data_IF_556354867567
#
_entry.id   IF_556354867567
#
_cell.length_a   1.000
_cell.length_b   1.000
_cell.length_c   1.000
_cell.angle_alpha   90.00
_cell.angle_beta   90.00
_cell.angle_gamma   90.00
#
_symmetry.space_group_name_H-M   'P 1'
#
loop_
_entity.id
_entity.type
_entity.pdbx_description
1 polymer ?
#
# COMPACT_ATOMS: atom_id res chain seq x y z
N UNK A 1 -13.49 7.19 4.21
CA UNK A 1 -14.10 5.78 5.29
C UNK A 1 -14.66 4.92 4.40
N UNK A 2 -13.85 3.98 4.44
CA UNK A 2 -14.26 2.33 4.04
C UNK A 2 -15.54 1.63 4.73
N UNK A 3 -16.05 1.38 3.96
CA UNK A 3 -17.42 0.60 4.58
C UNK A 3 -16.89 -0.92 3.77
N UNK A 4 -16.84 -1.67 4.85
CA UNK A 4 -16.41 -3.32 4.24
C UNK A 4 -17.91 -3.75 4.71
N UNK A 5 -18.53 -3.86 3.71
CA UNK A 5 -19.84 -4.29 3.87
C UNK A 5 -19.86 -6.31 3.73
N UNK A 6 -19.97 -6.43 5.19
CA UNK A 6 -20.33 -8.54 4.94
C UNK A 6 -21.52 -8.72 4.53
N UNK A 7 -21.59 -9.18 3.69
CA UNK A 7 -22.90 -9.81 2.98
C UNK A 7 -23.07 -11.10 3.46
N UNK A 8 -23.64 -11.53 4.82
CA UNK A 8 -24.39 -12.68 5.12
C UNK A 8 -25.10 -12.80 4.43
N UNK A 9 -25.26 -13.83 3.83
CA UNK A 9 -26.92 -14.64 3.23
C UNK A 9 -26.66 -15.37 4.50
N UNK A 10 -27.62 -15.04 4.97
CA UNK A 10 -28.98 -16.53 5.30
C UNK A 10 -29.97 -15.62 6.68
N UNK A 11 -31.48 -15.71 6.11
CA UNK A 11 -32.22 -16.42 7.52
C UNK A 11 -32.92 -15.26 8.22
N UNK A 12 -33.92 -14.65 7.74
CA UNK A 12 -34.79 -14.28 8.96
C UNK A 12 -34.51 -13.71 10.43
N UNK A 13 -34.58 -12.68 10.82
CA UNK A 13 -34.26 -11.82 12.18
C UNK A 13 -33.60 -10.92 11.82
N UNK A 14 -34.35 -9.56 12.39
CA UNK A 14 -33.76 -8.27 12.56
C UNK A 14 -32.28 -8.25 13.40
N UNK A 15 -31.48 -7.79 11.90
CA UNK A 15 -30.31 -7.95 12.78
C UNK A 15 -29.21 -6.21 12.44
N UNK A 16 -29.02 -5.62 13.09
CA UNK A 16 -28.27 -4.71 13.61
C UNK A 16 -26.69 -4.81 12.59
N UNK A 17 -26.84 -4.51 11.56
CA UNK A 17 -25.92 -4.40 10.64
C UNK A 17 -24.60 -3.26 11.37
N UNK A 18 -23.56 -3.84 11.96
CA UNK A 18 -22.65 -3.49 12.57
C UNK A 18 -21.63 -3.09 11.45
N UNK A 19 -21.62 -1.60 10.95
CA UNK A 19 -20.81 -0.79 10.01
C UNK A 19 -19.96 -0.95 10.89
N UNK A 20 -18.79 -1.71 10.11
CA UNK A 20 -17.27 -1.50 11.02
C UNK A 20 -17.17 -0.64 9.94
N UNK A 21 -16.98 0.69 10.21
CA UNK A 21 -16.53 1.74 9.91
C UNK A 21 -14.58 1.46 9.80
N UNK A 22 -13.83 1.03 9.10
CA UNK A 22 -12.78 0.95 9.28
C UNK A 22 -12.40 2.49 8.74
N UNK A 23 -12.05 3.28 10.09
CA UNK A 23 -11.75 4.40 9.86
C UNK A 23 -9.55 4.98 9.62
N UNK A 24 -9.83 4.78 8.24
CA UNK A 24 -8.55 5.49 7.44
C UNK A 24 -7.97 6.33 8.67
N UNK A 25 -7.37 5.55 9.58
CA UNK A 25 -6.43 6.36 10.82
C UNK A 25 -5.30 7.09 9.90
N UNK A 26 -4.95 8.69 10.22
CA UNK A 26 -4.21 9.29 9.33
C UNK A 26 -2.67 8.53 10.25
N UNK A 27 -2.14 7.63 9.90
CA UNK A 27 -0.90 7.63 10.47
C UNK A 27 0.19 8.53 10.85
N UNK A 28 1.00 8.49 11.78
CA UNK A 28 2.05 9.27 11.56
C UNK A 28 3.00 9.14 10.90
N UNK A 29 3.80 10.04 10.29
CA UNK A 29 4.74 9.83 9.44
C UNK A 29 5.60 9.17 9.65
N UNK A 30 6.56 9.06 11.00
CA UNK A 30 7.32 8.11 11.91
C UNK A 30 7.13 6.64 11.97
N UNK A 31 5.92 6.42 12.09
CA UNK A 31 5.13 5.27 12.17
C UNK A 31 5.09 4.66 11.05
N UNK A 32 4.60 5.42 9.37
CA UNK A 32 4.57 5.19 8.64
C UNK A 32 5.91 4.38 8.13
N UNK A 33 6.94 5.66 7.88
CA UNK A 33 8.31 5.34 7.96
C UNK A 33 8.66 3.97 8.70
N UNK A 34 8.73 3.66 9.90
CA UNK A 34 8.79 2.69 10.75
C UNK A 34 8.48 1.18 9.95
N UNK A 35 7.30 1.22 10.03
CA UNK A 35 6.06 0.12 9.33
C UNK A 35 7.16 -0.11 7.73
N UNK A 36 7.40 0.59 6.91
CA UNK A 36 7.69 0.65 5.49
C UNK A 36 9.59 -0.08 5.68
N UNK A 37 9.86 0.50 6.56
CA UNK A 37 11.28 0.15 6.81
C UNK A 37 12.25 1.28 5.80
N UNK A 38 11.78 2.64 6.53
CA UNK A 38 12.01 3.18 5.14
C UNK A 38 13.11 4.29 5.83
N UNK A 39 14.42 4.27 5.29
CA UNK A 39 15.48 5.24 5.91
C UNK A 39 15.64 6.33 4.73
N UNK A 40 15.26 7.79 5.37
CA UNK A 40 15.12 8.76 4.29
C UNK A 40 15.69 9.12 3.58
N UNK A 41 17.79 8.90 4.29
CA UNK A 41 19.07 9.07 3.27
C UNK A 41 19.08 8.50 2.50
N UNK A 42 18.44 7.25 2.31
CA UNK A 42 18.35 6.25 1.00
C UNK A 42 16.86 6.33 0.07
N UNK A 43 16.14 7.55 0.20
CA UNK A 43 14.98 7.69 -0.81
C UNK A 43 15.77 8.16 -1.64
N UNK A 44 15.21 7.84 -3.24
CA UNK A 44 15.27 8.32 -4.45
C UNK A 44 14.37 9.04 -5.09
N UNK A 45 14.95 10.29 -5.05
CA UNK A 45 13.68 11.16 -5.55
C UNK A 45 13.71 11.30 -7.10
N UNK A 46 12.12 11.62 -7.05
CA UNK A 46 10.85 12.52 -6.75
C UNK A 46 10.20 10.85 -6.28
N UNK A 47 9.47 11.44 -4.95
CA UNK A 47 8.94 10.46 -3.95
C UNK A 47 6.93 10.51 -4.15
N UNK A 48 6.43 9.75 -4.88
CA UNK A 48 5.06 9.56 -4.90
C UNK A 48 4.53 8.40 -3.30
N UNK A 49 3.46 9.31 -3.02
CA UNK A 49 2.68 8.67 -1.92
C UNK A 49 1.24 7.98 -2.58
N UNK A 50 1.68 7.01 -2.56
CA UNK A 50 -0.33 6.54 -3.37
C UNK A 50 -1.04 6.01 -1.99
N UNK A 51 -2.15 6.56 -1.98
CA UNK A 51 -3.01 6.94 -0.81
C UNK A 51 -2.54 7.57 0.39
N UNK A 52 -2.12 8.57 0.25
CA UNK A 52 -1.08 9.44 1.48
C UNK A 52 -2.53 10.05 2.12
N UNK A 53 -3.72 9.87 2.06
CA UNK A 53 -5.09 10.23 3.25
C UNK A 53 -5.29 11.45 2.75
N UNK A 54 -6.08 12.11 3.90
CA UNK A 54 -6.59 13.46 3.29
C UNK A 54 -5.89 14.62 3.28
N UNK A 55 -4.69 14.59 4.26
CA UNK A 55 -3.93 15.33 5.04
C UNK A 55 -2.66 15.40 4.25
N UNK A 56 -2.42 14.07 3.55
CA UNK A 56 -0.79 14.03 3.29
C UNK A 56 0.32 14.26 4.20
N UNK A 57 0.00 13.48 5.53
CA UNK A 57 0.97 14.35 6.70
C UNK A 57 2.14 13.11 6.37
N UNK A 58 2.96 12.04 5.77
CA UNK A 58 3.84 11.75 5.13
C UNK A 58 4.20 12.88 3.96
N UNK A 59 3.84 13.23 2.71
CA UNK A 59 3.98 13.84 1.91
C UNK A 59 5.02 14.94 2.55
N UNK A 60 3.73 16.04 3.78
CA UNK A 60 4.50 16.82 4.04
C UNK A 60 5.59 16.82 5.32
N UNK A 61 5.92 15.71 5.79
CA UNK A 61 7.19 15.64 6.50
C UNK A 61 8.51 15.25 5.62
N UNK A 62 8.03 14.60 4.37
CA UNK A 62 9.02 14.65 3.47
C UNK A 62 9.40 16.06 2.77
N UNK A 63 8.31 16.65 2.11
CA UNK A 63 9.06 18.07 2.29
C UNK A 63 8.91 19.06 3.11
N UNK A 64 9.51 18.84 4.43
CA UNK A 64 9.82 19.67 5.57
C UNK A 64 11.55 18.81 5.64
N UNK A 65 11.29 17.54 5.19
CA UNK A 65 12.90 16.88 5.07
C UNK A 65 14.00 17.32 3.94
N UNK A 66 13.11 18.59 3.15
CA UNK A 66 14.15 18.78 1.74
C UNK A 66 13.67 17.81 0.64
N UNK A 67 12.94 17.11 0.55
CA UNK A 67 12.91 15.67 -0.26
C UNK A 67 11.63 16.30 -1.28
N UNK A 68 11.80 15.66 -2.62
CA UNK A 68 10.77 15.88 -3.27
C UNK A 68 9.45 14.98 -3.75
N UNK A 69 8.40 15.13 -2.45
CA UNK A 69 7.66 14.02 -2.40
C UNK A 69 5.80 15.09 -3.13
N UNK A 70 5.62 14.04 -3.63
CA UNK A 70 3.91 14.53 -4.00
C UNK A 70 2.95 13.02 -3.46
N UNK A 71 1.92 13.13 -3.64
CA UNK A 71 1.13 12.38 -2.83
C UNK A 71 -0.51 12.58 -3.57
N UNK A 72 -1.15 11.23 -4.29
CA UNK A 72 -2.36 11.37 -4.60
C UNK A 72 -3.16 10.36 -3.18
N UNK A 73 -4.60 10.91 -3.45
CA UNK A 73 -5.44 9.82 -2.70
C UNK A 73 -6.80 10.74 -3.43
N UNK A 74 -8.05 9.92 -3.16
CA UNK A 74 -9.29 10.75 -3.37
C UNK A 74 -9.98 11.84 -2.68
N UNK A 75 -9.37 11.40 -1.29
CA UNK A 75 -10.22 12.08 -0.36
C UNK A 75 -9.18 13.68 0.26
N UNK A 76 -7.94 13.11 -0.82
CA UNK A 76 -6.85 14.63 -0.26
C UNK A 76 -7.78 16.04 -0.65
N UNK A 77 -7.66 17.17 0.13
CA UNK A 77 -7.56 18.55 -0.98
C UNK A 77 -6.30 18.74 -1.78
N UNK A 78 -7.04 18.70 -2.96
CA UNK A 78 -5.95 19.48 -3.53
C UNK A 78 -4.78 20.75 -3.39
N UNK A 79 -3.46 20.36 -3.81
CA UNK A 79 -2.43 21.47 -3.19
C UNK A 79 -1.46 21.44 -3.84
N UNK A 80 -0.09 21.56 -3.51
CA UNK A 80 1.22 22.16 -4.47
C UNK A 80 1.68 20.77 -4.82
N UNK A 81 1.68 19.45 -3.64
CA UNK A 81 2.17 18.60 -3.67
C UNK A 81 1.05 17.44 -3.42
N UNK A 82 -0.25 17.98 -3.35
CA UNK A 82 -1.61 16.69 -2.95
C UNK A 82 -2.50 16.70 -4.42
N UNK A 83 -2.63 15.71 -5.33
CA UNK A 83 -4.01 15.66 -6.06
C UNK A 83 -4.76 14.82 -5.84
N UNK A 84 -5.63 15.39 -5.61
CA UNK A 84 -7.11 14.52 -5.75
C UNK A 84 -7.32 13.71 -6.81
N UNK A 85 -7.46 12.55 -7.04
CA UNK A 85 -7.26 11.54 -8.10
C UNK A 85 -7.89 10.05 -7.48
N UNK A 86 -8.04 9.07 -8.31
CA UNK A 86 -8.00 8.05 -8.14
C UNK A 86 -7.18 7.14 -9.26
N UNK A 87 -5.99 6.51 -8.42
CA UNK A 87 -4.80 6.01 -8.14
C UNK A 87 -5.54 5.17 -9.95
N UNK A 88 -6.55 4.38 -9.58
CA UNK A 88 -6.82 3.26 -11.13
C UNK A 88 -6.87 3.79 -12.45
N UNK A 89 -7.21 5.29 -12.35
CA UNK A 89 -7.41 6.47 -13.48
C UNK A 89 -6.86 6.99 -13.62
N UNK A 90 -5.26 6.97 -13.03
CA UNK A 90 -4.06 7.95 -12.86
C UNK A 90 -3.11 7.20 -13.95
N UNK A 91 -2.01 7.68 -15.10
CA UNK A 91 -1.52 7.04 -15.69
C UNK A 91 -0.32 7.40 -15.12
N UNK A 92 0.83 6.25 -14.80
CA UNK A 92 1.93 6.38 -13.96
C UNK A 92 2.92 6.28 -15.18
N UNK A 93 3.57 7.62 -15.37
CA UNK A 93 4.97 7.88 -16.74
C UNK A 93 5.87 6.61 -16.39
N UNK A 94 6.49 5.95 -17.40
CA UNK A 94 7.55 5.02 -17.11
C UNK A 94 8.86 5.61 -16.75
N UNK A 95 9.70 5.38 -15.85
CA UNK A 95 11.02 5.67 -15.12
C UNK A 95 10.81 7.14 -14.65
N UNK A 96 9.48 7.64 -14.25
CA UNK A 96 8.90 9.25 -13.63
C UNK A 96 10.05 8.78 -12.02
N UNK A 97 9.57 8.37 -10.88
CA UNK A 97 9.76 8.21 -9.87
C UNK A 97 11.01 7.12 -9.45
N UNK A 98 11.36 7.54 -8.44
CA UNK A 98 12.77 7.16 -7.78
C UNK A 98 12.41 6.51 -6.27
N UNK A 99 10.70 6.87 -6.02
CA UNK A 99 10.53 6.09 -4.85
C UNK A 99 8.88 5.89 -4.97
N UNK A 100 8.28 4.83 -4.73
CA UNK A 100 7.29 4.78 -4.45
C UNK A 100 6.35 4.26 -2.93
N UNK A 101 5.87 4.99 -2.36
CA UNK A 101 5.42 4.61 -1.02
C UNK A 101 3.48 4.42 -1.53
N UNK A 102 3.45 3.39 -0.50
CA UNK A 102 1.82 2.85 -0.24
C UNK A 102 1.42 2.59 1.08
N UNK A 103 0.90 3.30 2.43
CA UNK A 103 1.02 2.74 3.50
C UNK A 103 -0.61 2.11 3.72
N UNK A 104 -0.71 1.00 4.05
CA UNK A 104 -2.07 0.72 4.36
C UNK A 104 -3.12 1.27 3.28
N UNK A 105 -2.61 1.35 2.21
CA UNK A 105 -3.41 1.94 0.91
C UNK A 105 -3.64 0.96 -0.23
N UNK A 106 -3.25 0.91 -1.27
CA UNK A 106 -3.15 0.64 -2.76
C UNK A 106 -3.28 -0.92 -2.21
N UNK A 107 -2.29 -1.66 -1.39
CA UNK A 107 -2.14 -3.15 -0.92
C UNK A 107 -3.32 -3.94 -0.28
N UNK A 108 -3.71 -2.61 0.85
CA UNK A 108 -4.88 -3.04 1.10
C UNK A 108 -6.70 -3.10 0.23
N UNK A 109 -6.42 -2.10 -1.02
CA UNK A 109 -7.37 -2.30 -1.46
C UNK A 109 -7.35 -3.47 -2.66
N UNK A 110 -5.88 -3.76 -3.43
CA UNK A 110 -5.87 -4.84 -3.91
C UNK A 110 -6.15 -6.01 -3.27
N UNK A 111 -6.16 -6.56 -1.59
CA UNK A 111 -6.00 -7.27 -0.90
C UNK A 111 -7.80 -7.96 -1.65
N UNK A 112 -8.23 -6.56 -1.17
CA UNK A 112 -9.90 -7.04 -0.52
C UNK A 112 -10.55 -7.34 -2.64
N UNK A 113 -9.69 -6.75 -3.30
CA UNK A 113 -10.45 -6.54 -4.53
C UNK A 113 -9.78 -8.40 -4.94
N UNK A 114 -8.67 -8.91 -4.54
CA UNK A 114 -8.30 -10.15 -4.73
C UNK A 114 -9.46 -11.28 -4.42
N UNK A 115 -9.75 -10.98 -3.17
CA UNK A 115 -10.50 -11.75 -2.01
C UNK A 115 -11.81 -11.94 -2.30
N UNK A 116 -12.48 -11.03 -2.85
CA UNK A 116 -13.79 -11.10 -3.49
C UNK A 116 -14.51 -11.01 -4.49
N UNK A 117 -15.55 -11.89 -4.52
CA UNK A 117 -16.02 -12.83 -5.44
C UNK A 117 -16.43 -11.89 -6.67
N UNK A 118 -17.00 -10.22 -6.64
CA UNK A 118 -16.98 -9.40 -7.66
C UNK A 118 -16.11 -8.15 -7.40
N UNK A 119 -14.51 -8.21 -7.26
CA UNK A 119 -13.59 -7.43 -7.05
C UNK A 119 -13.39 -7.66 -8.65
N UNK A 120 -12.38 -6.35 -8.54
CA UNK A 120 -11.62 -6.57 -10.03
C UNK A 120 -10.13 -6.25 -9.90
N UNK A 121 -9.81 -7.60 -9.22
CA UNK A 121 -8.33 -7.49 -9.08
C UNK A 121 -7.60 -7.63 -10.25
N UNK A 122 -8.23 -7.63 -11.22
CA UNK A 122 -7.52 -7.52 -12.58
C UNK A 122 -6.71 -6.14 -12.83
N UNK A 123 -7.67 -5.35 -12.58
CA UNK A 123 -7.12 -3.85 -12.32
C UNK A 123 -6.47 -3.33 -11.77
N UNK A 124 -6.40 -4.06 -10.74
CA UNK A 124 -5.44 -3.54 -9.70
C UNK A 124 -4.21 -4.31 -9.90
N UNK A 125 -3.95 -5.61 -10.40
CA UNK A 125 -2.94 -6.27 -11.22
C UNK A 125 -1.72 -5.37 -12.14
N UNK A 126 -2.72 -4.92 -12.98
CA UNK A 126 -2.35 -3.52 -14.53
C UNK A 126 -1.61 -2.73 -13.79
N UNK A 127 -2.28 -1.76 -12.74
CA UNK A 127 -2.11 -0.82 -12.16
C UNK A 127 -0.87 -1.13 -10.99
N UNK A 128 -0.50 -1.91 -10.14
CA UNK A 128 0.83 -2.85 -9.49
C UNK A 128 1.84 -2.65 -11.02
N UNK A 129 1.78 -3.62 -11.76
CA UNK A 129 2.73 -3.31 -12.85
C UNK A 129 2.97 -2.03 -13.50
N UNK A 130 2.11 -1.13 -13.60
CA UNK A 130 2.17 0.30 -14.46
C UNK A 130 3.19 1.06 -13.29
N UNK A 131 2.75 0.86 -12.01
CA UNK A 131 3.81 1.77 -10.64
C UNK A 131 5.35 1.14 -10.67
N UNK A 132 5.24 -0.67 -11.03
CA UNK A 132 6.82 -0.60 -11.11
C UNK A 132 7.85 -0.31 -11.85
N UNK A 133 6.77 0.12 -13.59
CA UNK A 133 7.07 0.20 -14.87
C UNK A 133 7.68 1.72 -14.65
N UNK A 134 6.76 2.46 -13.88
CA UNK A 134 6.96 3.97 -13.19
C UNK A 134 8.27 3.76 -12.34
N UNK A 135 8.86 3.15 -12.30
CA UNK A 135 9.66 3.39 -10.95
C UNK A 135 11.28 3.27 -12.32
N UNK A 136 12.21 4.56 -12.02
CA UNK A 136 13.44 4.48 -12.17
C UNK A 136 14.26 3.26 -12.48
N UNK A 137 15.48 2.99 -12.81
CA UNK A 137 16.61 2.26 -12.82
C UNK A 137 17.10 2.70 -11.24
N UNK A 138 17.18 1.76 -10.58
CA UNK A 138 17.10 1.37 -9.21
C UNK A 138 16.58 1.89 -8.05
N UNK A 139 15.43 2.55 -8.55
CA UNK A 139 13.92 3.11 -7.59
C UNK A 139 13.54 2.11 -7.06
N UNK A 140 12.91 2.72 -5.50
CA UNK A 140 11.78 1.85 -5.29
C UNK A 140 10.50 1.86 -4.84
N UNK A 141 9.43 0.73 -4.37
CA UNK A 141 7.90 0.84 -4.05
C UNK A 141 8.01 -0.23 -2.81
N UNK A 142 7.57 1.00 -2.01
CA UNK A 142 7.41 0.52 -0.77
C UNK A 142 5.78 0.35 0.02
N UNK A 143 5.44 -0.57 0.69
CA UNK A 143 4.07 -0.63 0.48
C UNK A 143 4.19 -2.15 1.69
N UNK A 144 2.71 -1.87 2.42
CA UNK A 144 1.96 -2.94 3.45
C UNK A 144 0.97 -2.52 3.32
N UNK A 145 0.21 -3.80 3.93
CA UNK A 145 0.41 -5.09 3.82
C UNK A 145 1.11 -5.75 2.47
N UNK A 146 1.86 -6.68 2.65
CA UNK A 146 2.53 -7.25 1.54
C UNK A 146 1.25 -8.07 0.56
N UNK A 147 1.62 -8.23 -0.61
CA UNK A 147 0.50 -9.05 -1.42
C UNK A 147 0.93 -10.48 -2.45
N UNK A 148 1.43 -11.77 -1.33
CA UNK A 148 2.24 -12.41 -1.80
C UNK A 148 1.50 -13.65 -3.17
N UNK A 149 0.63 -12.83 -3.33
CA UNK A 149 -0.29 -13.64 -4.73
C UNK A 149 -0.13 -12.78 -5.93
N UNK A 150 0.84 -11.85 -5.87
CA UNK A 150 1.22 -11.23 -7.26
C UNK A 150 2.55 -11.15 -6.93
N UNK A 151 3.26 -10.55 -5.59
CA UNK A 151 4.66 -10.49 -6.08
C UNK A 151 5.23 -11.24 -6.37
N UNK A 152 5.19 -12.80 -6.46
CA UNK A 152 5.57 -14.06 -6.71
C UNK A 152 5.47 -14.06 -8.51
N UNK A 153 4.82 -13.53 -9.14
CA UNK A 153 4.45 -12.93 -10.65
C UNK A 153 5.38 -11.75 -11.23
N UNK A 154 6.83 -11.52 -10.25
CA UNK A 154 7.24 -9.52 -10.27
C UNK A 154 8.32 -10.04 -11.63
N UNK A 155 8.26 -9.74 -12.66
CA UNK A 155 9.34 -9.34 -14.13
C UNK A 155 10.15 -9.94 -13.56
N UNK A 156 11.19 -10.12 -14.55
CA UNK A 156 12.86 -10.20 -14.74
C UNK A 156 12.89 -8.46 -14.15
N UNK A 157 14.09 -8.45 -13.60
CA UNK A 157 14.25 -6.77 -13.43
C UNK A 157 13.55 -6.07 -12.10
N UNK A 158 13.06 -6.89 -11.12
CA UNK A 158 12.81 -6.53 -10.09
C UNK A 158 13.15 -7.50 -9.37
N UNK A 159 13.65 -6.74 -7.35
CA UNK A 159 13.85 -7.51 -6.38
C UNK A 159 13.02 -7.34 -5.62
N UNK A 160 12.54 -7.97 -4.70
CA UNK A 160 11.46 -8.00 -3.35
C UNK A 160 12.37 -8.57 -2.30
N UNK A 161 12.53 -7.21 -1.57
CA UNK A 161 12.47 -7.89 0.27
C UNK A 161 11.30 -7.65 0.94
N UNK A 162 11.47 -8.44 2.25
CA UNK A 162 10.15 -8.75 3.33
C UNK A 162 10.58 -8.14 4.30
N UNK A 163 9.89 -7.00 5.15
CA UNK A 163 10.02 -7.02 6.81
C UNK A 163 8.81 -7.91 7.62
N UNK A 164 9.11 -8.28 8.08
CA UNK A 164 7.90 -9.15 8.95
C UNK A 164 7.38 -7.46 9.89
N UNK A 165 6.07 -7.75 10.38
CA UNK A 165 5.76 -6.64 10.77
C UNK A 165 5.05 -6.81 12.20
N UNK A 166 5.90 -6.79 13.59
CA UNK A 166 5.07 -7.07 14.72
C UNK A 166 4.27 -6.08 15.11
N UNK A 167 2.89 -7.02 15.11
CA UNK A 167 1.49 -6.67 15.07
C UNK A 167 0.82 -6.81 16.67
N UNK A 168 0.80 -5.83 17.17
CA UNK A 168 0.86 -5.68 18.81
C UNK A 168 -0.63 -5.88 19.10
N UNK A 169 -1.78 -5.14 17.93
CA UNK A 169 -3.21 -5.04 18.22
C UNK A 169 -4.15 -6.22 17.91
N UNK A 170 -3.52 -6.98 17.28
CA UNK A 170 -3.82 -8.76 16.76
C UNK A 170 -3.66 -10.04 17.96
N UNK A 171 -2.98 -9.62 18.57
CA UNK A 171 -2.76 -10.59 20.04
C UNK A 171 -3.99 -10.50 20.81
N UNK A 172 -4.54 -9.54 20.76
CA UNK A 172 -5.91 -9.32 21.37
C UNK A 172 -7.19 -10.37 20.92
N UNK A 173 -7.29 -10.69 19.29
CA UNK A 173 -8.30 -11.44 19.13
C UNK A 173 -7.38 -13.11 19.11
N UNK A 174 -7.96 -13.79 20.23
CA UNK A 174 -8.20 -14.98 20.55
C UNK A 174 -8.30 -15.77 19.55
N UNK A 175 -6.90 -15.59 18.89
CA UNK A 175 -6.71 -16.70 17.09
C UNK A 175 -6.56 -17.90 17.89
N UNK A 176 -7.40 -19.14 18.51
CA UNK A 176 -7.19 -20.05 19.00
C UNK A 176 -6.78 -21.29 18.17
N UNK A 177 -6.01 -21.02 17.26
CA UNK A 177 -5.36 -22.08 16.77
C UNK A 177 -3.72 -21.30 16.51
N UNK A 178 -2.50 -21.93 16.62
CA UNK A 178 -1.08 -22.07 15.99
C UNK A 178 -1.22 -21.88 14.48
N UNK A 179 -1.84 -22.36 13.72
CA UNK A 179 -2.01 -22.75 12.27
C UNK A 179 -2.36 -21.23 11.89
N UNK A 180 -3.74 -20.54 12.62
CA UNK A 180 -4.27 -18.96 12.28
C UNK A 180 -2.54 -18.11 12.61
N UNK A 181 -1.95 -18.44 13.62
CA UNK A 181 -0.64 -17.42 13.71
C UNK A 181 0.31 -17.89 12.93
N UNK A 182 0.43 -18.44 12.29
CA UNK A 182 1.60 -18.54 11.09
C UNK A 182 1.20 -17.89 9.73
N UNK A 183 -0.35 -18.23 9.68
CA UNK A 183 -0.74 -17.40 8.27
C UNK A 183 -1.20 -16.08 8.52
N UNK A 184 -1.18 -15.82 9.81
CA UNK A 184 -1.42 -14.41 10.05
C UNK A 184 -0.21 -13.53 9.74
N UNK A 185 1.11 -14.41 10.42
CA UNK A 185 2.33 -13.41 10.58
C UNK A 185 3.37 -13.91 8.75
N UNK A 186 2.50 -14.85 7.91
CA UNK A 186 3.06 -14.64 6.32
C UNK A 186 2.09 -13.64 5.55
N UNK A 187 1.37 -12.77 6.43
CA UNK A 187 0.18 -11.86 5.57
C UNK A 187 0.51 -10.57 6.20
N UNK A 188 1.41 -10.34 7.34
CA UNK A 188 1.45 -9.01 7.44
C UNK A 188 3.00 -8.90 7.51
N UNK A 189 3.72 -8.12 6.60
CA UNK A 189 4.79 -7.50 6.16
C UNK A 189 4.47 -6.48 5.31
N UNK A 190 6.21 -6.08 5.61
CA UNK A 190 6.24 -4.50 4.54
C UNK A 190 6.69 -5.16 3.55
N UNK A 191 6.71 -4.95 1.96
CA UNK A 191 7.65 -5.11 1.15
C UNK A 191 8.57 -3.98 0.21
N UNK A 192 9.52 -4.45 -0.03
CA UNK A 192 10.10 -3.54 -0.77
C UNK A 192 10.69 -3.92 -2.20
N UNK A 193 9.70 -3.50 -3.30
CA UNK A 193 10.57 -3.90 -4.63
C UNK A 193 11.44 -3.03 -4.88
N UNK A 194 12.88 -3.22 -5.42
CA UNK A 194 13.39 -2.42 -6.12
C UNK A 194 13.67 -2.80 -7.79
N UNK A 195 13.61 -1.54 -8.73
CA UNK A 195 14.12 -2.37 -10.19
C UNK A 195 15.24 -2.20 -9.81
N UNK A 196 15.84 -3.04 -10.63
CA UNK A 196 17.79 -3.45 -11.11
C UNK A 196 17.62 -2.33 -12.04
N UNK A 197 18.88 -1.83 -12.18
CA UNK A 197 19.76 -1.29 -13.30
C UNK A 197 19.77 -2.10 -14.57
N UNK A 198 19.55 -2.31 -15.71
CA UNK A 198 19.95 -3.36 -16.56
C UNK A 198 21.29 -2.78 -16.44
N UNK A 199 22.09 -4.56 -16.00
CA UNK A 199 23.44 -4.28 -16.48
C UNK A 199 23.81 -4.23 -18.20
N UNK A 200 24.38 -3.36 -18.09
CA UNK A 200 24.87 -2.66 -19.28
C UNK A 200 26.19 -3.66 -19.78
N UNK A 201 25.79 -4.40 -20.44
CA UNK A 201 26.77 -5.84 -20.77
C UNK A 201 27.79 -5.07 -21.76
#
# INVERSE_FOLDING_TARGET
>A
AFTLRLDRENGSGGSSLIHSQVTCNEYSPDLQLQVLGIDLERLAEPILDVGCGKRGELVHYLRQAGLEAVGVDRLVEDGPYLVEADWLQMQFEPAAWGTIVSHMAFSNHFRFHHLYRHGIPEAYAAKFVEMLSSLKPGGAFYYAPGLPFIETLLPAGYRISKKSLDVPCWSQVELAREEMQAVVQERFYSARIVRTALETG
#
